data_IF_268572461808
#
_entry.id   IF_268572461808
#
_cell.length_a   1.000
_cell.length_b   1.000
_cell.length_c   1.000
_cell.angle_alpha   90.00
_cell.angle_beta   90.00
_cell.angle_gamma   90.00
#
_symmetry.space_group_name_H-M   'P 1'
#
loop_
_entity.id
_entity.type
_entity.pdbx_description
1 polymer ?
#
# COMPACT_ATOMS: atom_id res chain seq x y z
N UNK A 1 -15.71 0.04 23.78
CA UNK A 1 -15.10 -0.09 22.67
C UNK A 1 -14.00 0.68 22.54
N UNK A 2 -12.96 -0.63 22.08
CA UNK A 2 -11.45 -0.27 22.27
C UNK A 2 -11.21 0.82 20.86
N UNK A 3 -10.83 1.98 20.71
CA UNK A 3 -10.37 3.17 19.74
C UNK A 3 -9.15 2.75 19.48
N UNK A 4 -8.94 2.40 17.88
CA UNK A 4 -8.01 3.04 17.06
C UNK A 4 -7.44 4.11 17.01
N UNK A 5 -6.94 4.73 18.20
CA UNK A 5 -6.43 6.13 18.44
C UNK A 5 -5.02 6.29 18.76
N UNK A 6 -4.09 5.65 18.74
CA UNK A 6 -2.71 5.75 19.22
C UNK A 6 -1.81 5.78 18.27
N UNK A 7 -2.33 5.70 16.83
CA UNK A 7 -1.48 5.35 15.30
C UNK A 7 -0.60 3.76 15.66
N UNK A 8 -0.21 3.11 16.71
CA UNK A 8 0.21 1.83 16.61
C UNK A 8 -0.66 1.14 16.32
N UNK A 9 -0.76 -0.21 15.11
CA UNK A 9 -1.00 -0.97 14.59
C UNK A 9 0.08 -2.08 15.09
N UNK A 10 1.06 -2.00 16.38
CA UNK A 10 1.49 -3.03 17.33
C UNK A 10 1.11 -4.11 17.89
N UNK A 11 0.07 -4.36 18.01
CA UNK A 11 -0.51 -5.63 18.73
C UNK A 11 -0.30 -7.04 18.28
N UNK A 12 0.49 -7.67 18.98
CA UNK A 12 1.17 -9.17 18.62
C UNK A 12 1.00 -9.75 19.68
N UNK A 13 0.94 -11.09 19.19
CA UNK A 13 0.47 -12.31 20.16
C UNK A 13 1.86 -13.06 20.18
N UNK A 14 2.40 -13.60 21.87
CA UNK A 14 3.13 -13.67 22.05
C UNK A 14 3.18 -15.31 23.18
N UNK A 15 4.07 -15.86 22.51
CA UNK A 15 4.16 -17.45 24.01
C UNK A 15 4.74 -17.00 24.71
N UNK A 16 4.80 -18.12 25.86
CA UNK A 16 5.36 -18.42 26.74
C UNK A 16 5.54 -17.25 27.73
N UNK A 17 4.36 -16.14 27.45
CA UNK A 17 4.42 -15.08 29.09
C UNK A 17 4.01 -16.15 29.94
N UNK A 18 4.68 -15.78 30.55
CA UNK A 18 3.81 -16.22 32.43
C UNK A 18 3.13 -14.94 32.45
N UNK A 19 2.05 -14.99 32.39
CA UNK A 19 0.33 -14.46 33.02
C UNK A 19 0.31 -15.12 34.57
N UNK A 20 0.84 -14.52 34.87
CA UNK A 20 0.87 -14.27 36.77
C UNK A 20 -0.94 -13.82 36.79
N UNK A 21 -1.23 -14.91 37.29
CA UNK A 21 -2.96 -14.56 37.89
C UNK A 21 -2.89 -13.64 38.70
N UNK A 22 -2.86 -12.07 38.44
CA UNK A 22 -2.55 -11.08 38.75
C UNK A 22 -4.37 -9.76 37.60
N UNK A 23 -5.06 -10.68 37.84
CA UNK A 23 -6.10 -9.53 37.96
C UNK A 23 -6.20 -8.21 37.36
N UNK A 24 -6.38 -8.11 36.14
CA UNK A 24 -6.71 -6.69 35.73
C UNK A 24 -8.25 -6.34 36.23
N UNK A 25 -8.33 -5.97 37.44
CA UNK A 25 -9.80 -5.48 38.27
C UNK A 25 -9.72 -4.40 37.89
N UNK A 26 -10.46 -3.73 37.22
CA UNK A 26 -11.00 -2.16 37.43
C UNK A 26 -12.08 -1.72 39.24
N UNK A 27 -11.51 -1.30 39.55
CA UNK A 27 -12.04 -0.69 40.45
C UNK A 27 -13.50 -0.82 40.89
N UNK A 28 -14.60 -1.39 40.48
CA UNK A 28 -15.48 -2.15 40.44
C UNK A 28 -15.59 -3.83 40.43
N UNK A 29 -14.63 -4.64 40.12
CA UNK A 29 -14.64 -5.61 40.35
C UNK A 29 -15.21 -6.66 39.65
N UNK A 30 -15.47 -6.04 38.11
CA UNK A 30 -16.45 -6.84 36.65
C UNK A 30 -15.30 -6.67 35.50
N UNK A 31 -15.26 -7.85 35.30
CA UNK A 31 -13.89 -7.83 34.06
C UNK A 31 -14.36 -7.13 32.89
N UNK A 32 -14.12 -5.83 32.84
CA UNK A 32 -14.27 -4.95 31.63
C UNK A 32 -13.34 -4.70 30.74
N UNK A 33 -13.80 -4.73 29.61
CA UNK A 33 -12.38 -5.23 28.63
C UNK A 33 -12.61 -2.99 28.47
N UNK A 34 -11.16 -2.82 29.01
CA UNK A 34 -10.03 -1.68 28.90
C UNK A 34 -9.90 -0.59 29.72
N UNK A 35 -9.08 -0.10 30.08
CA UNK A 35 -8.50 1.85 30.50
C UNK A 35 -7.29 2.18 30.21
N UNK A 36 -7.64 3.09 29.72
CA UNK A 36 -6.80 4.48 28.75
C UNK A 36 -5.57 4.76 29.78
N UNK A 37 -4.76 3.90 28.92
CA UNK A 37 -3.02 4.38 29.67
C UNK A 37 -2.10 3.33 29.37
N UNK A 38 -1.83 4.09 28.17
CA UNK A 38 -0.69 3.40 27.58
C UNK A 38 0.64 3.16 28.33
N UNK A 39 1.11 2.61 29.21
CA UNK A 39 2.31 1.82 29.81
C UNK A 39 2.24 0.33 29.78
N UNK A 40 2.56 -0.19 28.24
CA UNK A 40 3.14 -1.77 27.95
C UNK A 40 4.40 -1.32 28.83
N UNK A 41 5.26 -1.06 30.05
CA UNK A 41 6.12 -1.06 30.30
C UNK A 41 6.34 -3.00 30.59
N UNK A 42 7.74 -3.44 30.18
CA UNK A 42 7.79 -4.50 30.14
C UNK A 42 7.46 -4.47 31.89
N UNK A 43 7.16 -5.65 32.57
CA UNK A 43 6.65 -5.10 34.38
C UNK A 43 7.61 -5.70 34.62
N UNK A 44 7.88 -4.87 36.04
CA UNK A 44 9.08 -4.66 36.93
C UNK A 44 9.52 -6.29 37.64
N UNK A 45 8.37 -7.55 36.95
CA UNK A 45 9.52 -8.48 37.27
C UNK A 45 9.80 -9.46 36.30
N UNK A 46 9.82 -8.57 34.66
CA UNK A 46 10.39 -9.39 33.94
C UNK A 46 12.11 -9.56 34.39
N UNK A 47 12.23 -11.09 34.54
CA UNK A 47 13.96 -11.11 34.96
C UNK A 47 14.64 -11.41 33.35
N UNK A 48 13.98 -11.72 32.29
CA UNK A 48 14.69 -11.83 31.48
C UNK A 48 14.88 -13.35 30.96
N UNK A 49 14.97 -14.46 31.94
CA UNK A 49 14.96 -15.83 31.84
C UNK A 49 14.26 -16.48 30.83
N UNK A 50 12.71 -15.82 30.72
CA UNK A 50 11.74 -16.47 29.22
C UNK A 50 11.93 -15.39 27.85
N UNK A 51 12.57 -15.62 27.26
CA UNK A 51 12.26 -15.22 25.97
C UNK A 51 11.11 -14.78 25.26
N UNK A 52 10.32 -13.74 25.00
CA UNK A 52 9.06 -13.41 24.62
C UNK A 52 9.10 -13.63 23.21
N UNK A 53 9.00 -15.14 22.97
CA UNK A 53 8.89 -15.27 21.25
C UNK A 53 7.22 -15.06 20.45
N UNK A 54 7.93 -14.37 19.68
CA UNK A 54 6.64 -13.81 18.91
C UNK A 54 5.99 -15.32 18.30
N UNK A 55 4.49 -15.68 18.12
CA UNK A 55 3.69 -16.13 17.47
C UNK A 55 3.71 -16.58 16.17
N UNK A 56 3.80 -17.66 15.97
CA UNK A 56 3.73 -18.11 14.10
C UNK A 56 2.30 -17.85 13.71
N UNK A 57 1.49 -17.81 14.59
CA UNK A 57 0.19 -17.19 14.76
C UNK A 57 0.36 -15.37 14.14
N UNK A 58 0.71 -15.08 14.55
CA UNK A 58 1.31 -13.71 14.18
C UNK A 58 1.27 -13.01 12.84
N UNK A 59 2.17 -14.24 11.80
CA UNK A 59 2.22 -14.33 10.21
C UNK A 59 1.35 -13.84 9.53
N UNK A 60 0.16 -13.66 10.06
CA UNK A 60 -1.64 -13.72 9.24
C UNK A 60 -2.46 -13.30 10.35
N UNK A 61 -2.42 -12.66 10.97
CA UNK A 61 -3.56 -12.68 11.92
C UNK A 61 -2.99 -11.51 13.10
N UNK A 62 -3.62 -10.02 13.17
CA UNK A 62 -3.17 -9.30 14.52
C UNK A 62 -4.26 -9.42 15.72
N UNK A 63 -3.82 -8.97 17.10
CA UNK A 63 -4.83 -8.88 17.77
C UNK A 63 -5.13 -8.13 18.96
N UNK A 64 -6.13 -8.09 19.59
CA UNK A 64 -7.34 -6.75 20.17
C UNK A 64 -8.53 -6.41 19.96
N UNK A 65 -8.58 -7.03 18.73
CA UNK A 65 -10.22 -6.26 18.06
C UNK A 65 -10.65 -7.26 17.54
N UNK A 66 -11.02 -7.49 16.31
CA UNK A 66 -11.61 -8.86 15.66
C UNK A 66 -11.06 -10.14 15.61
N UNK A 67 -9.44 -10.06 15.75
CA UNK A 67 -9.21 -11.13 16.36
C UNK A 67 -8.29 -11.61 17.86
N UNK A 68 -8.63 -12.68 18.26
CA UNK A 68 -8.06 -13.35 19.31
C UNK A 68 -6.66 -13.93 19.36
N UNK A 69 -5.67 -14.12 20.09
CA UNK A 69 -4.70 -15.11 20.32
C UNK A 69 -4.88 -16.45 20.68
N UNK A 70 -4.40 -17.44 20.41
CA UNK A 70 -4.65 -18.67 20.57
C UNK A 70 -4.31 -19.50 21.81
N UNK A 71 -5.06 -20.37 22.76
CA UNK A 71 -4.69 -20.42 24.06
C UNK A 71 -3.52 -20.15 24.43
N UNK A 72 -2.93 -19.96 25.89
CA UNK A 72 -1.51 -19.81 26.32
C UNK A 72 -0.41 -18.68 25.80
N UNK A 73 -1.87 -17.75 24.63
CA UNK A 73 -0.92 -16.80 24.14
C UNK A 73 -1.84 -15.61 24.43
N UNK A 74 -0.48 -14.16 24.66
CA UNK A 74 -1.05 -13.13 25.59
C UNK A 74 -0.79 -11.72 24.33
N UNK A 75 -1.77 -11.20 24.00
CA UNK A 75 -1.90 -9.72 23.03
C UNK A 75 -1.17 -9.16 23.57
N UNK A 76 -0.09 -8.61 23.88
CA UNK A 76 0.78 -7.12 24.00
C UNK A 76 1.10 -6.28 22.83
N UNK A 77 1.28 -5.21 23.27
CA UNK A 77 2.31 -4.28 22.53
C UNK A 77 3.57 -4.08 22.67
N UNK A 78 4.03 -4.56 22.10
CA UNK A 78 5.84 -4.26 22.30
C UNK A 78 6.58 -3.05 21.88
N UNK A 79 6.85 -2.29 22.60
CA UNK A 79 7.67 -0.47 22.85
C UNK A 79 8.72 -1.22 22.47
N UNK A 80 9.63 -2.01 22.54
CA UNK A 80 11.40 -2.42 22.61
C UNK A 80 11.41 -3.08 21.46
N UNK A 81 11.01 -3.79 20.64
CA UNK A 81 10.81 -4.25 19.55
C UNK A 81 10.11 -3.03 18.28
N UNK A 82 11.14 -2.14 18.44
CA UNK A 82 11.34 -0.99 17.22
C UNK A 82 11.31 -1.70 15.97
N UNK A 83 11.13 -3.34 15.93
CA UNK A 83 11.37 -3.72 14.68
C UNK A 83 10.27 -3.82 13.54
N UNK A 84 10.48 -2.63 12.66
CA UNK A 84 9.79 -2.54 11.63
C UNK A 84 8.34 -3.58 11.69
N UNK A 85 7.60 -3.19 12.00
CA UNK A 85 6.10 -3.56 11.68
C UNK A 85 5.57 -2.97 10.38
N UNK A 86 5.79 -3.93 9.52
CA UNK A 86 5.53 -3.89 7.72
C UNK A 86 4.46 -2.83 8.30
N UNK A 87 3.61 -3.26 8.54
CA UNK A 87 2.06 -2.01 8.70
C UNK A 87 2.40 -1.20 9.43
N UNK A 88 3.17 0.29 9.98
CA UNK A 88 3.32 1.22 10.35
C UNK A 88 3.03 2.61 9.96
N UNK A 89 1.75 3.43 10.36
CA UNK A 89 1.55 4.91 9.93
C UNK A 89 2.26 5.66 11.26
N UNK A 90 2.94 5.42 11.72
CA UNK A 90 3.32 6.56 12.74
C UNK A 90 4.85 7.27 11.55
N UNK A 91 4.95 6.79 10.88
CA UNK A 91 6.12 7.69 10.24
C UNK A 91 5.76 7.65 8.86
N UNK A 92 5.59 9.07 8.38
CA UNK A 92 5.13 9.21 6.49
C UNK A 92 5.68 8.45 5.87
N UNK A 93 7.42 8.10 6.00
CA UNK A 93 7.60 6.98 4.94
C UNK A 93 7.08 5.57 5.06
N UNK A 94 7.18 4.89 6.02
CA UNK A 94 6.57 3.99 6.24
C UNK A 94 5.15 3.79 5.50
N UNK A 95 4.32 5.05 6.13
CA UNK A 95 2.88 4.86 5.67
C UNK A 95 2.84 5.01 4.42
N UNK A 96 3.79 5.69 3.28
CA UNK A 96 3.26 6.05 2.21
C UNK A 96 3.96 4.81 1.57
N UNK A 97 5.01 3.90 2.30
CA UNK A 97 5.37 2.26 1.76
C UNK A 97 3.63 1.52 1.77
N UNK A 98 3.43 1.91 2.15
CA UNK A 98 2.41 0.46 3.22
C UNK A 98 0.57 1.17 2.31
N UNK A 99 0.68 2.47 1.68
CA UNK A 99 -0.25 2.59 1.29
C UNK A 99 0.00 2.33 -0.72
N UNK A 100 1.56 2.42 -0.92
CA UNK A 100 1.84 1.94 -1.53
C UNK A 100 1.59 0.57 -2.44
N UNK A 101 2.03 -0.20 -1.26
CA UNK A 101 1.72 -1.83 -1.67
C UNK A 101 0.37 -2.07 -0.92
N UNK A 102 -0.47 -1.42 -0.35
CA UNK A 102 -2.03 -1.99 -0.81
C UNK A 102 -2.85 -1.20 -1.86
N UNK A 103 -2.22 -0.40 -3.00
CA UNK A 103 -2.70 -0.16 -3.89
C UNK A 103 -2.18 -1.29 -5.10
N UNK A 104 -0.68 -1.63 -4.86
CA UNK A 104 -0.31 -2.95 -5.63
C UNK A 104 -0.83 -4.37 -4.74
N UNK A 105 -2.12 -4.12 -4.38
CA UNK A 105 -2.17 -5.29 -4.30
C UNK A 105 -1.68 -6.60 -3.38
N UNK A 106 -0.01 -5.82 -3.11
CA UNK A 106 0.62 -6.86 -2.81
C UNK A 106 0.44 -7.02 -1.12
N UNK A 107 0.62 -8.46 -0.82
CA UNK A 107 0.30 -8.86 0.63
C UNK A 107 -0.58 -8.35 1.00
N UNK A 108 -1.37 -7.17 0.58
CA UNK A 108 -2.71 -7.12 1.17
C UNK A 108 -3.53 -7.90 2.32
N UNK A 109 -4.23 -9.09 1.82
CA UNK A 109 -4.78 -10.12 2.90
C UNK A 109 -4.11 -10.07 3.62
N UNK A 110 -2.68 -10.26 4.28
CA UNK A 110 -2.11 -10.11 5.99
C UNK A 110 -1.79 -8.85 6.18
N UNK A 111 -2.11 -8.06 5.66
CA UNK A 111 -1.91 -6.66 5.81
C UNK A 111 -3.39 -5.86 6.54
N UNK A 112 -4.48 -6.57 5.94
CA UNK A 112 -5.54 -6.32 6.41
C UNK A 112 -5.85 -6.87 7.38
N UNK A 113 -5.89 -8.01 7.67
CA UNK A 113 -6.03 -9.19 8.73
C UNK A 113 -5.37 -8.83 9.50
N UNK A 114 -4.17 -8.05 9.78
CA UNK A 114 -3.36 -7.63 10.86
C UNK A 114 -3.63 -6.20 11.59
N UNK A 115 -4.60 -5.46 10.43
CA UNK A 115 -5.06 -4.18 10.50
C UNK A 115 -6.34 -4.55 11.20
N UNK A 116 -7.12 -5.22 10.90
CA UNK A 116 -8.90 -5.66 11.34
C UNK A 116 -7.95 -6.23 12.82
N UNK A 117 -7.21 -7.19 12.90
CA UNK A 117 -6.86 -7.34 14.43
C UNK A 117 -6.51 -6.47 15.43
N UNK A 118 -5.86 -5.27 14.74
CA UNK A 118 -5.16 -4.65 15.74
C UNK A 118 -6.24 -3.35 16.18
N UNK A 119 -7.09 -2.66 15.10
CA UNK A 119 -7.76 -2.00 15.47
C UNK A 119 -9.48 -2.02 14.80
N UNK A 120 -10.01 -3.35 14.24
CA UNK A 120 -11.21 -3.69 13.71
C UNK A 120 -11.82 -3.02 12.84
N UNK A 121 -12.91 -2.72 12.81
CA UNK A 121 -13.72 -2.32 11.22
C UNK A 121 -13.28 -1.19 10.23
N UNK A 122 -13.08 -0.07 11.37
CA UNK A 122 -13.31 1.12 10.77
C UNK A 122 -12.05 1.37 9.80
N UNK A 123 -10.66 0.54 10.40
CA UNK A 123 -9.26 0.62 9.76
C UNK A 123 -9.53 -0.35 8.96
N UNK A 124 -10.35 -1.52 8.48
CA UNK A 124 -10.76 -2.39 7.51
C UNK A 124 -11.12 -1.46 5.94
N UNK A 125 -12.44 -1.09 6.43
CA UNK A 125 -13.09 -0.40 5.42
C UNK A 125 -12.07 0.64 4.51
N UNK A 126 -11.24 1.38 5.85
CA UNK A 126 -10.30 2.91 5.65
C UNK A 126 -9.35 1.94 3.96
N UNK A 127 -8.89 0.90 4.30
CA UNK A 127 -7.87 0.07 3.74
C UNK A 127 -8.30 -0.04 2.11
N UNK A 128 -9.65 -0.76 2.27
CA UNK A 128 -10.80 -1.07 1.44
C UNK A 128 -10.65 0.16 0.17
N UNK A 129 -11.48 1.21 0.95
CA UNK A 129 -11.31 2.71 0.04
C UNK A 129 -10.24 3.14 -0.11
N UNK A 130 -8.90 2.84 0.30
CA UNK A 130 -7.62 3.70 -0.15
C UNK A 130 -7.33 2.87 -1.46
N UNK A 131 -7.89 1.46 -1.80
CA UNK A 131 -6.73 0.46 -2.49
C UNK A 131 -7.74 0.89 -3.79
N UNK A 132 -8.93 1.23 -3.70
CA UNK A 132 -10.35 1.32 -4.61
C UNK A 132 -9.80 2.58 -5.48
N UNK A 133 -9.87 3.74 -4.32
CA UNK A 133 -9.71 4.76 -5.20
C UNK A 133 -7.98 4.99 -5.32
N UNK A 134 -7.09 4.74 -4.81
CA UNK A 134 -5.66 4.81 -4.93
C UNK A 134 -5.52 3.90 -6.83
N UNK A 135 -6.00 2.67 -6.64
CA UNK A 135 -5.97 1.82 -7.89
C UNK A 135 -6.39 2.90 -9.09
N UNK A 136 -7.56 2.97 -8.83
CA UNK A 136 -8.21 3.57 -9.98
C UNK A 136 -7.76 5.29 -10.48
N UNK A 137 -7.41 5.67 -9.71
CA UNK A 137 -6.38 6.98 -9.86
C UNK A 137 -4.70 6.47 -10.35
N UNK A 138 -4.33 5.33 -10.08
CA UNK A 138 -2.96 5.26 -11.11
C UNK A 138 -3.28 4.56 -12.55
N UNK A 139 -4.53 3.54 -12.19
CA UNK A 139 -4.50 3.38 -13.69
C UNK A 139 -5.07 4.77 -14.70
N UNK A 140 -5.68 5.51 -13.79
CA UNK A 140 -6.20 6.69 -15.61
C UNK A 140 -4.99 7.20 -15.13
N UNK A 141 -4.12 7.75 -14.29
CA UNK A 141 -2.69 8.15 -14.88
C UNK A 141 -1.82 7.39 -15.93
N UNK A 142 -1.37 5.69 -15.35
CA UNK A 142 -1.12 5.21 -16.48
C UNK A 142 -1.62 4.91 -17.56
N UNK A 143 -3.06 5.17 -17.66
CA UNK A 143 -3.75 5.15 -19.35
C UNK A 143 -3.08 6.65 -20.12
N UNK A 144 -3.42 7.82 -19.35
CA UNK A 144 -2.77 9.36 -19.66
C UNK A 144 -1.46 9.15 -20.47
N UNK A 145 -0.51 8.16 -19.82
CA UNK A 145 0.96 8.38 -19.89
C UNK A 145 1.10 7.45 -21.34
N UNK A 146 0.34 6.61 -21.36
CA UNK A 146 0.36 5.38 -22.41
C UNK A 146 -0.29 5.98 -23.63
N UNK A 147 -1.46 6.52 -23.25
CA UNK A 147 -2.30 7.48 -24.71
C UNK A 147 -1.49 8.38 -25.07
N UNK A 148 -0.31 9.14 -24.04
CA UNK A 148 0.29 10.33 -25.04
C UNK A 148 1.15 10.06 -25.69
N UNK A 149 2.21 8.70 -25.30
CA UNK A 149 3.11 7.61 -26.20
C UNK A 149 2.89 7.27 -26.90
N UNK A 150 1.57 6.12 -27.26
CA UNK A 150 0.99 6.17 -28.47
C UNK A 150 0.44 7.43 -29.12
N UNK A 151 -0.14 8.20 -29.30
CA UNK A 151 -0.30 9.35 -30.01
C UNK A 151 0.60 10.28 -30.17
N UNK A 152 1.63 10.01 -29.66
CA UNK A 152 3.30 10.68 -30.36
C UNK A 152 3.59 10.00 -30.84
N UNK A 153 3.63 8.55 -31.34
CA UNK A 153 4.11 7.34 -32.03
C UNK A 153 3.57 7.67 -33.04
N UNK A 154 2.26 7.74 -33.84
CA UNK A 154 1.42 8.08 -34.38
C UNK A 154 1.60 9.40 -35.11
N UNK A 155 1.74 10.30 -34.49
CA UNK A 155 2.00 11.44 -34.75
C UNK A 155 2.71 11.78 -35.81
N UNK A 156 4.20 11.01 -35.02
CA UNK A 156 4.97 11.01 -36.07
C UNK A 156 5.27 10.24 -37.32
N UNK A 157 4.47 9.20 -37.34
CA UNK A 157 4.26 8.28 -38.49
C UNK A 157 3.65 8.88 -39.25
N UNK A 158 2.25 9.73 -39.26
CA UNK A 158 1.67 10.53 -40.13
C UNK A 158 2.48 11.85 -40.41
N UNK A 159 3.46 12.14 -40.13
CA UNK A 159 4.24 13.27 -40.34
C UNK A 159 5.57 13.11 -41.55
N UNK A 160 5.85 11.50 -41.52
CA UNK A 160 6.74 11.18 -41.98
C UNK A 160 5.93 10.61 -43.23
N UNK A 161 4.99 10.07 -43.49
CA UNK A 161 3.87 9.57 -44.72
C UNK A 161 3.57 11.34 -44.80
N UNK A 162 3.37 12.00 -44.65
CA UNK A 162 3.02 13.41 -45.28
C UNK A 162 4.05 13.83 -45.98
N UNK A 163 5.47 13.71 -45.09
CA UNK A 163 6.55 14.64 -46.19
C UNK A 163 7.10 13.76 -47.24
N UNK A 164 6.44 11.99 -47.24
CA UNK A 164 6.87 11.42 -48.47
C UNK A 164 5.91 12.02 -49.41
N UNK A 165 4.81 11.89 -49.16
CA UNK A 165 3.54 12.34 -50.31
C UNK A 165 4.40 13.49 -50.88
N UNK A 166 4.27 14.74 -49.80
CA UNK A 166 4.37 15.99 -50.36
C UNK A 166 5.87 16.06 -51.20
N UNK A 167 7.06 14.93 -50.95
CA UNK A 167 8.04 14.93 -51.70
C UNK A 167 7.44 14.36 -53.19
N UNK A 168 6.78 13.38 -52.91
CA UNK A 168 6.36 12.78 -54.65
C UNK A 168 5.32 13.48 -55.56
N UNK A 169 4.74 14.93 -54.71
CA UNK A 169 3.87 15.33 -55.30
C UNK A 169 4.77 17.23 -55.90
N UNK A 170 6.14 17.14 -55.33
CA UNK A 170 6.92 18.18 -55.76
C UNK A 170 7.64 17.54 -56.81
N UNK A 171 8.22 16.16 -57.26
CA UNK A 171 8.87 15.43 -57.95
C UNK A 171 7.84 15.51 -59.23
N UNK A 172 6.46 15.08 -59.16
CA UNK A 172 5.35 15.08 -60.07
C UNK A 172 5.22 16.85 -60.97
N UNK A 173 5.61 17.35 -60.32
CA UNK A 173 5.49 19.07 -60.58
C UNK A 173 6.77 19.69 -61.47
N UNK A 174 7.82 19.22 -61.82
CA UNK A 174 9.12 19.56 -61.80
C UNK A 174 8.93 18.97 -63.12
N UNK A 175 8.92 17.76 -63.57
CA UNK A 175 8.57 16.89 -64.36
C UNK A 175 7.75 17.51 -65.78
N UNK A 176 6.80 18.37 -65.81
CA UNK A 176 5.80 19.29 -66.38
C UNK A 176 6.42 20.07 -66.79
N UNK A 177 7.33 20.97 -65.99
CA UNK A 177 7.88 22.18 -66.79
C UNK A 177 8.85 21.82 -67.60
N UNK A 178 9.47 20.84 -67.06
CA UNK A 178 10.48 19.87 -67.82
C UNK A 178 10.10 19.90 -69.52
N UNK A 179 8.84 19.90 -69.98
CA UNK A 179 8.35 18.69 -70.95
C UNK A 179 8.06 19.88 -72.06
N UNK A 180 7.59 21.46 -71.17
CA UNK A 180 7.24 22.38 -72.11
C UNK A 180 8.35 23.16 -72.50
N UNK A 181 9.68 23.52 -72.14
CA UNK A 181 10.59 23.74 -72.34
C UNK A 181 11.65 23.11 -73.82
N UNK A 182 11.29 21.60 -74.22
CA UNK A 182 11.41 20.89 -75.15
C UNK A 182 10.68 21.25 -76.30
N UNK A 183 9.72 21.74 -76.25
CA UNK A 183 9.09 21.36 -77.21
C UNK A 183 8.98 23.16 -78.10
N UNK A 184 9.30 24.20 -77.61
CA UNK A 184 10.14 25.42 -77.71
C UNK A 184 11.45 25.67 -78.85
N UNK A 185 12.03 24.56 -79.08
CA UNK A 185 13.50 24.56 -79.34
C UNK A 185 13.41 24.07 -80.89
N UNK A 186 12.14 23.20 -81.39
CA UNK A 186 12.20 23.41 -82.68
C UNK A 186 11.34 24.17 -83.26
N UNK A 187 11.72 25.15 -84.44
CA UNK A 187 12.06 25.96 -85.37
C UNK A 187 13.20 26.24 -86.18
#
# INVERSE_FOLDING_TARGET
VLRCGDGRMSRRCYNNVTLLRGEAFDDDGNSSALAPGWNASIPEWYDGSTEMVLSDYEATHGCGAFFSCQENQTCMVNRSQFDASPLSFDHIGESVLVTVKLIAIDNWNVEMNRAAGSCGLEMVVSMIAVTLIGGFVLMNVFLAILMTEYTKAMNKQIAEAEAEIFLEAQLAADDDDGQDRDQDGNL
#
